data_IF_605283496500
#
_entry.id   IF_605283496500
#
_cell.length_a   1.000
_cell.length_b   1.000
_cell.length_c   1.000
_cell.angle_alpha   90.00
_cell.angle_beta   90.00
_cell.angle_gamma   90.00
#
_symmetry.space_group_name_H-M   'P 1'
#
loop_
_entity.id
_entity.type
_entity.pdbx_description
1 polymer ?
#
# COMPACT_ATOMS: atom_id res chain seq x y z
N UNK A 1 35.32 33.98 -11.68
CA UNK A 1 33.96 33.59 -11.86
C UNK A 1 33.57 32.05 -11.53
N UNK A 2 33.31 31.66 -10.30
CA UNK A 2 32.44 30.65 -10.03
C UNK A 2 30.98 30.25 -10.14
N UNK A 3 30.35 29.37 -11.17
CA UNK A 3 28.85 29.29 -11.39
C UNK A 3 28.30 28.32 -10.23
N UNK A 4 27.80 28.74 -9.33
CA UNK A 4 27.11 27.60 -8.43
C UNK A 4 25.51 27.20 -9.27
N UNK A 5 25.95 26.16 -9.35
CA UNK A 5 24.65 24.97 -9.67
C UNK A 5 23.59 24.27 -8.86
N UNK A 6 22.71 24.75 -8.93
CA UNK A 6 21.43 24.80 -8.13
C UNK A 6 20.88 23.30 -8.47
N UNK A 7 20.25 22.54 -7.66
CA UNK A 7 19.87 21.59 -7.94
C UNK A 7 18.47 21.10 -8.17
N UNK A 8 17.95 20.27 -9.89
CA UNK A 8 16.90 20.22 -10.01
C UNK A 8 15.74 20.02 -9.11
N UNK A 9 14.67 20.34 -8.35
CA UNK A 9 13.74 19.74 -7.85
C UNK A 9 12.88 19.15 -8.93
N UNK A 10 12.05 17.46 -8.92
CA UNK A 10 11.48 17.30 -9.64
C UNK A 10 9.99 17.71 -9.71
N UNK A 11 9.47 17.98 -10.53
CA UNK A 11 8.15 18.63 -10.30
C UNK A 11 6.93 17.62 -9.67
N UNK A 12 6.05 18.25 -8.48
CA UNK A 12 5.22 16.90 -7.70
C UNK A 12 4.09 17.05 -8.20
N UNK A 13 3.85 16.90 -9.25
CA UNK A 13 2.42 16.71 -9.85
C UNK A 13 2.46 15.76 -11.19
N UNK A 14 1.77 14.67 -11.06
CA UNK A 14 1.94 13.95 -12.43
C UNK A 14 0.87 14.81 -13.54
N UNK A 15 1.70 14.42 -14.84
CA UNK A 15 0.63 15.06 -15.98
C UNK A 15 -0.51 14.83 -16.08
N UNK A 16 -1.43 15.41 -16.10
CA UNK A 16 -2.95 14.90 -16.62
C UNK A 16 -2.94 14.54 -18.06
N UNK A 17 -3.56 13.21 -18.57
CA UNK A 17 -3.91 12.84 -19.27
C UNK A 17 -4.90 13.63 -19.78
N UNK A 18 -4.19 14.82 -21.34
CA UNK A 18 -4.96 15.28 -21.94
C UNK A 18 -4.30 16.36 -22.47
N UNK A 19 -4.15 16.90 -23.30
CA UNK A 19 -3.17 18.70 -23.97
C UNK A 19 -1.81 18.48 -23.89
N UNK A 20 -0.61 17.97 -24.39
CA UNK A 20 -0.20 18.65 -25.34
C UNK A 20 0.26 18.00 -25.85
N UNK A 21 -0.16 18.00 -27.17
CA UNK A 21 0.04 17.51 -28.90
C UNK A 21 0.96 18.43 -29.10
N UNK A 22 2.26 18.45 -29.18
CA UNK A 22 3.06 19.33 -30.49
C UNK A 22 4.51 19.02 -30.06
N UNK A 23 5.08 18.38 -31.08
CA UNK A 23 6.38 18.15 -31.73
C UNK A 23 7.91 17.51 -30.85
N UNK A 24 7.16 16.83 -29.61
CA UNK A 24 8.59 15.83 -29.47
C UNK A 24 7.50 14.71 -28.78
N UNK A 25 8.03 13.44 -29.24
CA UNK A 25 7.48 12.44 -28.83
C UNK A 25 6.85 11.76 -29.56
N UNK A 26 6.81 11.05 -30.64
CA UNK A 26 6.05 9.58 -31.57
C UNK A 26 7.76 8.95 -30.95
N UNK A 27 7.89 8.69 -29.50
CA UNK A 27 8.07 7.69 -28.71
C UNK A 27 7.84 6.59 -28.61
N UNK A 28 7.99 5.83 -29.51
CA UNK A 28 7.65 4.24 -29.54
C UNK A 28 6.90 3.69 -28.16
N UNK A 29 5.69 4.27 -27.99
CA UNK A 29 5.27 3.61 -26.42
C UNK A 29 4.73 2.27 -27.27
N UNK A 30 5.60 1.33 -27.49
CA UNK A 30 5.27 -0.36 -27.22
C UNK A 30 4.52 -0.79 -25.75
N UNK A 31 3.75 -1.55 -25.96
CA UNK A 31 2.93 -1.99 -24.23
C UNK A 31 3.97 -3.07 -23.80
N UNK A 32 4.90 -2.72 -23.14
CA UNK A 32 5.53 -3.58 -21.72
C UNK A 32 4.99 -4.49 -21.25
N UNK A 33 3.99 -4.14 -20.54
CA UNK A 33 2.84 -4.83 -20.03
C UNK A 33 2.70 -5.98 -20.93
N UNK A 34 2.42 -5.79 -21.90
CA UNK A 34 1.40 -6.68 -22.37
C UNK A 34 2.45 -7.96 -23.11
N UNK A 35 3.43 -6.66 -23.87
CA UNK A 35 4.57 -8.15 -24.38
C UNK A 35 5.38 -9.03 -23.74
N UNK A 36 5.60 -8.23 -22.38
CA UNK A 36 6.29 -8.72 -21.25
C UNK A 36 5.40 -10.26 -20.67
N UNK A 37 3.93 -10.58 -20.55
CA UNK A 37 3.43 -11.01 -20.07
C UNK A 37 3.20 -11.03 -18.63
N UNK A 38 3.28 -10.18 -17.93
CA UNK A 38 4.06 -10.43 -16.80
C UNK A 38 2.71 -10.75 -15.38
N UNK A 39 1.55 -9.93 -16.17
CA UNK A 39 0.32 -10.66 -15.74
C UNK A 39 -0.22 -11.44 -15.93
N UNK A 40 -1.11 -12.24 -15.43
CA UNK A 40 -1.47 -13.74 -15.25
C UNK A 40 -2.64 -13.53 -15.75
N UNK A 41 -3.61 -13.49 -16.92
CA UNK A 41 -5.02 -12.78 -16.61
C UNK A 41 -6.07 -14.29 -16.43
N UNK A 42 -5.13 -15.57 -16.84
CA UNK A 42 -6.36 -16.45 -16.11
C UNK A 42 -6.87 -16.49 -14.61
N UNK A 43 -5.63 -16.00 -14.02
CA UNK A 43 -5.31 -15.77 -12.25
C UNK A 43 -5.71 -14.29 -12.01
N UNK A 44 -7.18 -13.37 -11.99
CA UNK A 44 -7.55 -12.28 -11.30
C UNK A 44 -6.33 -11.05 -11.83
N UNK A 45 -5.50 -11.22 -13.01
CA UNK A 45 -4.33 -10.61 -13.03
C UNK A 45 -3.17 -10.15 -11.88
N UNK A 46 -3.46 -11.19 -11.51
CA UNK A 46 -2.26 -11.33 -10.01
C UNK A 46 -0.79 -11.45 -11.07
N UNK A 47 -0.01 -11.18 -10.39
CA UNK A 47 1.81 -10.62 -11.17
C UNK A 47 2.18 -12.21 -10.39
N UNK A 48 2.22 -13.17 -11.44
CA UNK A 48 2.81 -14.66 -11.38
C UNK A 48 4.43 -14.45 -11.91
N UNK A 49 5.16 -15.59 -11.32
CA UNK A 49 6.29 -15.99 -11.98
C UNK A 49 6.11 -16.35 -13.78
N UNK A 50 6.67 -15.21 -14.35
CA UNK A 50 6.55 -15.70 -16.08
C UNK A 50 6.76 -17.30 -16.70
N UNK A 51 7.72 -17.87 -15.66
CA UNK A 51 8.62 -18.69 -16.04
C UNK A 51 7.06 -19.98 -15.88
N UNK A 52 7.75 -21.07 -17.26
CA UNK A 52 6.64 -22.49 -17.26
C UNK A 52 7.22 -23.37 -15.99
N UNK A 53 6.34 -24.02 -15.36
CA UNK A 53 7.02 -25.24 -14.22
C UNK A 53 7.33 -26.67 -15.43
N UNK A 54 7.66 -27.75 -15.04
CA UNK A 54 7.82 -28.96 -15.75
C UNK A 54 6.99 -29.27 -16.61
N UNK A 55 5.61 -28.89 -16.55
CA UNK A 55 4.36 -29.21 -16.61
C UNK A 55 4.07 -28.51 -18.32
N UNK A 56 4.81 -27.12 -18.57
CA UNK A 56 4.11 -26.22 -19.13
C UNK A 56 3.22 -25.51 -19.05
N UNK A 57 3.01 -25.38 -17.71
CA UNK A 57 2.12 -24.45 -17.18
C UNK A 57 2.82 -23.37 -16.41
N UNK A 58 1.85 -21.97 -16.58
CA UNK A 58 2.84 -21.01 -15.88
C UNK A 58 3.15 -20.95 -14.47
N UNK A 59 3.85 -20.81 -14.03
CA UNK A 59 4.22 -20.69 -12.36
C UNK A 59 3.37 -19.72 -11.52
N UNK A 60 2.34 -20.70 -10.49
CA UNK A 60 1.07 -19.62 -10.01
C UNK A 60 2.01 -19.32 -8.75
N UNK A 61 3.37 -19.29 -8.22
CA UNK A 61 3.93 -18.50 -6.87
C UNK A 61 4.10 -17.05 -7.63
N UNK A 62 3.48 -16.57 -6.37
CA UNK A 62 3.43 -14.85 -6.80
C UNK A 62 4.89 -14.26 -6.22
N UNK A 63 5.15 -13.22 -7.08
CA UNK A 63 6.50 -12.69 -6.01
C UNK A 63 5.98 -12.05 -4.62
N UNK A 64 7.51 -11.82 -4.03
CA UNK A 64 7.00 -10.83 -2.81
C UNK A 64 6.32 -9.47 -3.33
N UNK A 65 5.86 -8.93 -2.22
CA UNK A 65 4.94 -7.81 -2.60
C UNK A 65 5.95 -6.44 -3.19
N UNK A 66 6.99 -6.51 -2.43
CA UNK A 66 8.08 -5.78 -3.09
C UNK A 66 8.51 -5.38 -3.74
N UNK A 67 8.68 -6.86 -4.44
CA UNK A 67 9.58 -7.25 -5.90
C UNK A 67 8.42 -6.89 -6.73
N UNK A 68 7.13 -7.22 -6.48
CA UNK A 68 6.12 -6.61 -7.57
C UNK A 68 6.22 -5.25 -7.97
N UNK A 69 6.22 -4.22 -7.01
CA UNK A 69 5.88 -2.96 -6.77
C UNK A 69 7.40 -2.39 -7.64
N UNK A 70 8.76 -2.98 -7.13
CA UNK A 70 10.12 -2.74 -8.08
C UNK A 70 9.69 -3.12 -9.17
N UNK A 71 9.32 -4.10 -9.71
CA UNK A 71 8.69 -4.62 -11.09
C UNK A 71 8.06 -4.27 -11.59
N UNK A 72 7.04 -3.35 -11.34
CA UNK A 72 5.42 -2.70 -12.10
C UNK A 72 6.32 -1.25 -12.33
N UNK A 73 7.32 -0.83 -11.16
CA UNK A 73 8.23 0.70 -11.65
C UNK A 73 8.90 0.18 -13.27
N UNK A 74 9.96 -0.58 -12.79
CA UNK A 74 10.77 -1.17 -14.13
C UNK A 74 10.11 -1.61 -15.16
N UNK A 75 9.16 -2.12 -15.49
CA UNK A 75 8.15 -1.98 -16.54
C UNK A 75 7.72 -1.09 -16.92
N UNK A 76 6.90 -0.06 -16.36
CA UNK A 76 6.27 1.33 -16.88
C UNK A 76 7.65 2.15 -17.04
N UNK A 77 9.31 1.70 -16.75
CA UNK A 77 9.82 2.50 -17.23
C UNK A 77 10.39 2.18 -18.48
N UNK A 78 10.15 1.03 -18.93
CA UNK A 78 10.60 0.39 -20.54
C UNK A 78 9.89 0.68 -21.30
N UNK A 79 8.43 1.29 -21.12
CA UNK A 79 7.94 1.84 -22.15
C UNK A 79 8.22 3.13 -22.72
N UNK A 80 9.35 4.13 -21.74
CA UNK A 80 9.76 4.84 -22.65
C UNK A 80 11.51 4.90 -23.02
N UNK A 81 11.65 3.64 -23.11
CA UNK A 81 12.84 2.92 -22.93
C UNK A 81 13.12 2.42 -24.84
N UNK A 82 14.04 3.12 -25.92
CA UNK A 82 14.39 2.36 -26.77
C UNK A 82 13.99 0.39 -27.02
N UNK A 83 13.20 -0.09 -27.35
CA UNK A 83 12.90 -1.44 -27.48
C UNK A 83 14.53 -2.36 -28.17
N UNK A 84 14.64 -1.68 -29.09
CA UNK A 84 16.26 -2.32 -29.72
C UNK A 84 17.50 -1.44 -28.89
N UNK A 85 17.43 -0.80 -28.10
CA UNK A 85 18.31 -0.07 -27.10
C UNK A 85 19.10 -1.02 -27.37
N UNK A 86 20.70 -1.05 -26.27
CA UNK A 86 21.52 -1.92 -25.58
C UNK A 86 21.31 -2.15 -23.88
N UNK A 87 20.30 -1.10 -23.60
CA UNK A 87 19.97 -1.26 -22.46
C UNK A 87 18.47 -1.98 -21.89
N UNK A 88 17.96 -2.44 -23.18
CA UNK A 88 16.77 -3.40 -22.89
C UNK A 88 17.01 -4.81 -22.01
N UNK A 89 17.75 -5.22 -22.58
CA UNK A 89 18.61 -6.56 -21.69
C UNK A 89 18.58 -6.68 -20.07
N UNK A 90 20.25 -5.44 -19.78
CA UNK A 90 19.95 -5.53 -18.53
C UNK A 90 18.62 -5.39 -17.66
N UNK A 91 18.19 -4.62 -18.38
CA UNK A 91 16.22 -4.02 -17.49
C UNK A 91 15.53 -5.56 -17.51
N UNK A 92 15.57 -6.23 -18.32
CA UNK A 92 14.41 -7.45 -18.26
C UNK A 92 15.04 -8.27 -17.72
N UNK A 93 16.61 -8.27 -17.55
CA UNK A 93 17.20 -9.26 -16.54
C UNK A 93 16.91 -8.45 -15.28
N UNK A 94 16.74 -7.23 -14.63
CA UNK A 94 16.42 -7.16 -13.54
C UNK A 94 14.82 -7.02 -13.27
N UNK A 95 14.19 -7.12 -14.41
CA UNK A 95 12.76 -7.69 -14.05
C UNK A 95 12.80 -8.80 -13.68
N UNK A 96 13.50 -9.58 -14.46
CA UNK A 96 13.48 -11.42 -14.03
C UNK A 96 13.92 -11.83 -13.17
N UNK A 97 14.77 -11.27 -12.12
CA UNK A 97 15.10 -11.23 -10.85
C UNK A 97 14.03 -10.98 -9.94
N UNK A 98 12.99 -10.41 -10.14
CA UNK A 98 12.40 -9.56 -9.08
C UNK A 98 10.89 -10.49 -9.34
N UNK A 99 10.83 -10.68 -10.66
CA UNK A 99 9.27 -11.62 -10.99
C UNK A 99 9.02 -13.14 -11.12
N UNK A 100 10.51 -13.80 -10.80
CA UNK A 100 10.25 -15.32 -10.63
C UNK A 100 10.61 -15.54 -9.31
N UNK A 101 10.18 -16.84 -9.03
CA UNK A 101 9.68 -17.61 -8.11
C UNK A 101 11.14 -17.94 -7.21
N UNK A 102 11.69 -17.32 -5.74
CA UNK A 102 12.90 -17.89 -5.59
C UNK A 102 13.10 -18.97 -5.16
N UNK A 103 12.58 -19.74 -4.79
CA UNK A 103 12.30 -21.35 -4.68
C UNK A 103 12.51 -22.46 -5.71
N UNK A 104 11.60 -21.91 -7.28
CA UNK A 104 11.98 -22.87 -8.55
C UNK A 104 12.55 -22.55 -9.02
N UNK A 105 13.00 -21.00 -9.47
CA UNK A 105 13.17 -20.28 -10.62
C UNK A 105 14.30 -19.64 -10.24
N UNK A 106 14.79 -18.65 -9.36
CA UNK A 106 15.87 -18.19 -9.68
C UNK A 106 16.85 -18.79 -9.02
N UNK A 107 16.86 -20.10 -8.35
CA UNK A 107 18.28 -20.70 -8.53
C UNK A 107 18.68 -21.07 -9.31
N UNK A 108 17.78 -21.61 -10.30
CA UNK A 108 18.45 -21.75 -12.01
C UNK A 108 18.63 -20.92 -12.88
N UNK A 109 20.15 -20.25 -13.00
CA UNK A 109 20.20 -19.10 -13.95
C UNK A 109 19.78 -19.47 -15.16
N UNK A 110 19.92 -20.87 -15.55
CA UNK A 110 19.30 -21.46 -17.10
C UNK A 110 17.98 -20.49 -17.33
N UNK A 111 16.62 -20.72 -16.27
CA UNK A 111 15.75 -19.88 -16.14
C UNK A 111 15.76 -18.38 -16.55
N UNK A 112 16.51 -17.68 -15.82
CA UNK A 112 16.84 -16.57 -16.32
C UNK A 112 16.55 -15.88 -17.42
N UNK A 113 18.33 -16.53 -18.01
CA UNK A 113 18.04 -16.17 -19.12
C UNK A 113 16.49 -16.73 -20.05
N UNK A 114 16.57 -17.89 -19.99
CA UNK A 114 15.80 -18.47 -20.84
C UNK A 114 14.11 -17.17 -20.75
N UNK A 115 13.52 -16.62 -19.93
CA UNK A 115 12.95 -15.64 -19.81
C UNK A 115 13.45 -14.61 -20.07
N UNK A 116 14.16 -14.02 -20.43
CA UNK A 116 14.98 -12.21 -20.81
C UNK A 116 15.05 -12.58 -22.24
N UNK A 117 15.52 -14.16 -22.88
CA UNK A 117 15.77 -14.53 -24.25
C UNK A 117 13.66 -15.13 -25.00
N UNK A 118 12.99 -15.35 -24.14
CA UNK A 118 11.75 -15.08 -24.63
C UNK A 118 11.06 -13.61 -24.75
N UNK A 119 11.54 -12.73 -23.94
CA UNK A 119 10.84 -11.08 -23.96
C UNK A 119 11.73 -10.74 -24.67
N UNK A 120 12.99 -10.65 -25.04
CA UNK A 120 13.37 -9.72 -26.18
C UNK A 120 12.91 -10.95 -27.78
N UNK A 121 12.73 -11.80 -27.79
CA UNK A 121 11.88 -12.78 -29.05
C UNK A 121 10.20 -11.99 -29.23
N UNK A 122 9.99 -11.56 -28.03
CA UNK A 122 8.70 -11.18 -28.27
C UNK A 122 8.76 -9.38 -28.54
N UNK A 123 9.55 -8.81 -28.11
CA UNK A 123 9.95 -7.33 -27.82
C UNK A 123 10.36 -7.20 -29.88
N UNK A 124 11.06 -7.79 -30.37
CA UNK A 124 11.72 -8.20 -31.98
C UNK A 124 10.38 -7.85 -32.47
N UNK A 125 9.52 -9.29 -32.55
CA UNK A 125 7.91 -9.78 -33.04
C UNK A 125 7.07 -8.47 -32.91
N UNK A 126 6.76 -7.53 -31.38
CA UNK A 126 6.30 -6.57 -31.60
C UNK A 126 6.34 -5.93 -33.03
N UNK A 127 7.41 -5.23 -32.38
CA UNK A 127 8.29 -4.49 -33.56
C UNK A 127 8.16 -4.75 -34.64
N UNK A 128 8.46 -5.70 -35.36
CA UNK A 128 8.31 -6.78 -36.52
C UNK A 128 6.75 -6.28 -37.41
N UNK A 129 6.25 -6.31 -35.98
CA UNK A 129 4.45 -6.91 -36.75
C UNK A 129 4.19 -4.85 -36.66
N UNK A 130 4.12 -4.79 -35.44
CA UNK A 130 3.74 -2.86 -34.93
C UNK A 130 4.46 -1.84 -36.40
N UNK A 131 5.49 -2.28 -36.83
CA UNK A 131 5.96 -1.51 -37.98
C UNK A 131 5.11 -2.05 -39.53
N UNK A 132 4.07 -3.04 -39.83
CA UNK A 132 3.18 -3.27 -40.51
C UNK A 132 1.83 -2.81 -40.62
N UNK A 133 1.34 -2.56 -39.44
CA UNK A 133 0.24 -2.29 -39.54
C UNK A 133 -0.53 -0.83 -38.46
N UNK A 134 0.46 0.09 -38.48
CA UNK A 134 0.36 1.40 -38.12
C UNK A 134 0.14 2.21 -39.75
N UNK A 135 -0.12 1.56 -41.03
CA UNK A 135 -0.51 2.39 -42.09
C UNK A 135 -1.62 1.38 -42.64
N UNK A 136 -2.44 1.65 -42.54
CA UNK A 136 -3.55 1.55 -43.59
C UNK A 136 -4.54 0.01 -43.33
N UNK A 137 -5.48 0.02 -42.41
CA UNK A 137 -6.32 -1.36 -42.70
C UNK A 137 -7.65 -0.49 -42.02
N UNK A 138 -8.35 0.17 -43.05
CA UNK A 138 -9.95 0.23 -42.93
C UNK A 138 -10.96 0.36 -41.67
N UNK A 139 -11.72 1.56 -41.56
CA UNK A 139 -12.47 1.21 -42.66
C UNK A 139 -13.32 0.38 -43.76
N UNK A 140 -14.02 -0.73 -42.93
CA UNK A 140 -14.42 -1.80 -43.68
C UNK A 140 -16.23 -1.50 -43.05
N UNK A 141 -17.02 -0.51 -43.98
CA UNK A 141 -18.25 -0.82 -44.35
C UNK A 141 -19.46 -1.53 -42.68
N UNK A 142 -19.63 -0.64 -42.28
CA UNK A 142 -21.46 -0.70 -42.19
C UNK A 142 -22.04 -0.21 -42.83
N UNK A 143 -23.12 -1.02 -43.24
CA UNK A 143 -24.01 -0.37 -44.22
C UNK A 143 -25.13 -0.24 -43.44
N UNK A 144 -25.58 1.67 -43.28
CA UNK A 144 -26.57 1.81 -42.58
C UNK A 144 -26.56 2.41 -41.64
N UNK A 145 -26.13 3.24 -40.81
CA UNK A 145 -26.56 4.15 -39.80
C UNK A 145 -25.67 5.69 -40.17
N UNK A 146 -27.02 7.01 -41.10
CA UNK A 146 -26.85 8.23 -41.20
C UNK A 146 -26.69 8.39 -39.57
N UNK A 147 -25.59 8.91 -38.97
CA UNK A 147 -25.26 9.64 -37.89
C UNK A 147 -24.96 10.98 -38.06
N UNK A 148 -25.92 12.13 -37.84
CA UNK A 148 -25.77 13.29 -38.41
C UNK A 148 -24.65 14.22 -37.65
N UNK A 149 -23.37 14.80 -38.57
CA UNK A 149 -22.05 15.84 -37.88
C UNK A 149 -23.16 16.00 -36.41
N UNK A 150 -21.79 15.77 -35.28
CA UNK A 150 -22.44 16.89 -34.55
C UNK A 150 -21.94 18.32 -35.08
N UNK A 151 -23.75 19.18 -34.50
CA UNK A 151 -23.86 20.57 -34.57
C UNK A 151 -22.35 20.79 -33.54
N UNK A 152 -21.91 22.31 -33.74
CA UNK A 152 -20.93 22.77 -33.69
C UNK A 152 -21.49 23.37 -31.98
N UNK A 153 -20.73 22.99 -31.23
CA UNK A 153 -20.54 23.42 -29.70
C UNK A 153 -20.59 24.75 -29.39
N UNK A 154 -21.32 25.35 -29.45
CA UNK A 154 -21.59 27.26 -28.54
C UNK A 154 -20.76 27.11 -27.76
N UNK A 155 -19.56 27.69 -27.63
CA UNK A 155 -18.68 28.12 -26.31
C UNK A 155 -19.40 29.00 -25.57
N UNK A 156 -20.11 28.75 -24.82
CA UNK A 156 -20.62 29.90 -23.61
C UNK A 156 -19.01 30.54 -22.96
N UNK A 157 -19.28 31.78 -23.40
CA UNK A 157 -18.26 33.00 -22.97
C UNK A 157 -18.18 32.87 -21.02
N UNK A 158 -16.77 32.30 -20.65
CA UNK A 158 -16.91 32.55 -19.18
C UNK A 158 -17.16 33.93 -18.79
N UNK A 159 -17.89 33.69 -17.52
CA UNK A 159 -18.01 34.40 -15.97
C UNK A 159 -18.39 33.97 -14.87
N UNK A 160 -17.37 34.28 -14.10
CA UNK A 160 -17.80 34.42 -12.63
C UNK A 160 -18.12 33.33 -11.61
N UNK A 161 -17.02 32.90 -11.12
CA UNK A 161 -17.38 32.64 -9.66
C UNK A 161 -17.20 31.45 -8.99
N UNK A 162 -16.41 30.64 -8.92
CA UNK A 162 -16.12 29.10 -8.46
C UNK A 162 -15.80 29.45 -7.30
N UNK A 163 -16.26 29.23 -6.30
CA UNK A 163 -15.99 29.25 -4.95
C UNK A 163 -14.78 27.84 -4.78
N UNK A 164 -13.37 27.95 -4.09
CA UNK A 164 -12.64 27.10 -3.75
C UNK A 164 -13.07 25.96 -2.95
N UNK A 165 -12.89 24.69 -4.31
CA UNK A 165 -13.20 23.21 -3.70
C UNK A 165 -12.26 22.88 -2.59
N UNK A 166 -13.82 23.00 -1.58
CA UNK A 166 -12.92 22.31 0.11
C UNK A 166 -13.13 20.70 -0.09
N UNK A 167 -13.45 19.99 -0.72
CA UNK A 167 -13.76 18.77 -0.57
C UNK A 167 -12.30 17.95 -1.41
N UNK A 168 -11.78 18.51 -2.13
CA UNK A 168 -10.42 18.54 -3.14
C UNK A 168 -9.41 18.42 -2.05
N UNK A 169 -9.33 19.95 -1.19
CA UNK A 169 -8.09 19.56 -0.49
C UNK A 169 -8.25 18.85 0.78
N UNK A 170 -9.62 18.57 1.59
CA UNK A 170 -9.40 17.55 2.55
C UNK A 170 -9.53 15.66 1.70
N UNK A 171 -9.80 15.55 0.58
CA UNK A 171 -8.97 14.21 0.07
C UNK A 171 -7.40 14.58 -0.34
N UNK A 172 -7.23 14.99 -0.17
CA UNK A 172 -5.36 15.42 -0.44
C UNK A 172 -5.00 15.31 0.95
N UNK A 173 -5.51 15.85 1.88
CA UNK A 173 -4.87 15.84 2.89
C UNK A 173 -5.18 14.54 3.44
N UNK A 174 -5.95 13.32 3.36
CA UNK A 174 -6.11 12.44 3.84
C UNK A 174 -5.29 11.44 3.26
N UNK A 175 -5.12 11.62 1.93
CA UNK A 175 -3.99 10.83 1.15
C UNK A 175 -2.55 10.97 1.76
N UNK A 176 -2.73 12.50 2.02
CA UNK A 176 -0.77 12.74 3.04
C UNK A 176 -0.93 11.62 4.39
N UNK A 177 -1.85 11.88 5.09
CA UNK A 177 -1.76 11.40 6.06
C UNK A 177 -1.60 9.99 6.35
N UNK A 178 -2.15 9.38 4.78
CA UNK A 178 -1.92 7.56 4.87
C UNK A 178 -0.35 7.51 4.85
N UNK A 179 0.12 8.16 3.47
CA UNK A 179 1.55 8.40 3.04
C UNK A 179 2.16 7.94 4.00
N UNK A 180 2.19 9.14 4.97
CA UNK A 180 2.83 9.38 6.03
C UNK A 180 3.05 8.11 7.16
N UNK A 181 1.68 7.92 7.39
CA UNK A 181 1.54 6.38 7.96
C UNK A 181 2.04 5.64 7.66
N UNK A 182 2.16 5.09 6.19
CA UNK A 182 3.64 4.27 5.82
C UNK A 182 5.01 4.67 5.81
N UNK A 183 5.25 5.73 5.49
CA UNK A 183 6.83 5.94 5.92
C UNK A 183 7.05 5.54 7.16
N UNK A 184 6.91 6.21 8.18
CA UNK A 184 6.55 5.73 9.31
C UNK A 184 6.60 3.99 9.64
N UNK A 185 5.56 3.55 9.44
CA UNK A 185 5.42 1.83 9.01
C UNK A 185 6.99 1.44 8.49
N UNK A 186 7.22 1.99 7.28
CA UNK A 186 8.48 1.47 6.93
C UNK A 186 9.89 1.68 7.82
N UNK A 187 9.83 2.78 8.41
CA UNK A 187 11.11 3.08 9.66
C UNK A 187 10.98 2.11 10.18
N UNK A 188 9.78 1.79 11.20
CA UNK A 188 9.69 0.82 12.06
C UNK A 188 10.21 -0.69 11.85
N UNK A 189 9.88 -0.76 10.61
CA UNK A 189 9.98 -2.54 10.06
C UNK A 189 11.51 -2.09 9.98
N UNK A 190 12.07 -1.72 9.23
CA UNK A 190 13.79 -1.25 8.79
C UNK A 190 14.92 -1.47 10.21
N UNK A 191 13.84 -0.70 11.32
CA UNK A 191 14.83 -0.53 12.88
C UNK A 191 14.48 -2.07 13.21
N UNK A 192 13.21 -2.78 13.14
CA UNK A 192 13.04 -3.94 13.31
C UNK A 192 13.83 -5.07 13.08
N UNK A 193 14.11 -4.90 11.54
CA UNK A 193 15.17 -5.67 11.01
C UNK A 193 16.68 -5.63 11.04
N UNK A 194 17.16 -4.24 11.36
CA UNK A 194 18.44 -4.02 12.18
C UNK A 194 18.98 -4.18 13.37
N UNK A 195 17.24 -4.57 14.59
CA UNK A 195 17.74 -4.86 16.08
C UNK A 195 17.67 -6.95 16.18
N UNK A 196 16.86 -7.61 14.33
CA UNK A 196 16.64 -8.76 14.30
C UNK A 196 18.77 -9.09 14.12
N UNK A 197 18.98 -8.35 13.14
CA UNK A 197 20.79 -8.45 12.69
C UNK A 197 21.38 -8.20 14.25
N UNK A 198 21.29 -7.41 14.78
CA UNK A 198 21.88 -6.96 15.93
C UNK A 198 21.92 -8.64 17.02
N UNK A 199 20.53 -8.84 16.71
CA UNK A 199 20.58 -10.02 17.82
C UNK A 199 20.99 -11.23 17.33
N UNK A 200 21.10 -11.21 15.99
CA UNK A 200 22.18 -12.90 15.45
C UNK A 200 23.29 -12.27 15.50
N UNK A 201 24.02 -11.24 15.53
CA UNK A 201 25.52 -11.12 15.97
C UNK A 201 25.65 -11.42 17.42
N UNK A 202 24.98 -10.47 17.99
CA UNK A 202 25.14 -11.02 19.76
C UNK A 202 24.75 -13.04 19.88
N UNK A 203 23.87 -13.47 19.42
CA UNK A 203 24.22 -14.97 19.16
C UNK A 203 25.31 -15.79 18.41
N UNK A 204 25.74 -15.27 17.96
CA UNK A 204 26.81 -15.59 16.77
C UNK A 204 28.21 -15.27 17.91
N UNK A 205 28.15 -14.52 17.86
CA UNK A 205 29.23 -14.48 19.76
C UNK A 205 29.19 -14.72 20.94
N UNK A 206 28.17 -15.22 20.86
CA UNK A 206 27.96 -16.23 22.34
C UNK A 206 28.34 -17.70 21.55
N UNK A 207 27.83 -17.89 20.91
CA UNK A 207 28.38 -19.64 20.16
C UNK A 207 29.54 -19.33 20.13
N UNK A 208 30.16 -18.34 19.68
CA UNK A 208 31.91 -18.58 19.43
C UNK A 208 32.57 -18.16 21.28
N UNK A 209 32.07 -17.53 22.11
CA UNK A 209 32.19 -17.50 23.55
C UNK A 209 32.04 -18.63 23.92
N UNK A 210 31.52 -19.23 23.87
CA UNK A 210 31.01 -20.69 24.07
C UNK A 210 31.81 -21.65 23.75
N UNK A 211 32.21 -21.70 22.62
CA UNK A 211 33.12 -22.78 21.73
C UNK A 211 34.75 -22.54 22.46
N UNK A 212 34.88 -21.46 22.86
CA UNK A 212 36.52 -20.98 23.54
C UNK A 212 35.97 -21.54 25.05
N UNK A 213 35.22 -21.52 25.65
CA UNK A 213 34.96 -22.06 27.12
C UNK A 213 35.34 -23.00 27.08
N UNK A 214 34.47 -23.87 26.26
CA UNK A 214 34.60 -25.27 25.80
C UNK A 214 36.22 -26.23 25.68
N UNK A 215 36.79 -25.25 25.00
CA UNK A 215 37.86 -25.30 24.40
C UNK A 215 39.14 -25.33 25.57
N UNK A 216 38.85 -23.98 26.66
CA UNK A 216 39.75 -24.39 27.68
C UNK A 216 39.54 -25.41 28.78
N UNK A 217 38.66 -25.97 28.81
CA UNK A 217 37.94 -26.34 29.52
C UNK A 217 38.51 -28.24 29.54
N UNK A 218 38.31 -28.80 27.75
CA UNK A 218 39.05 -29.53 27.33
C UNK A 218 40.31 -29.47 27.85
N UNK A 219 41.05 -28.11 27.74
CA UNK A 219 42.98 -28.02 27.67
C UNK A 219 43.22 -28.29 29.34
N UNK A 220 42.46 -27.91 30.30
CA UNK A 220 42.29 -28.09 31.85
C UNK A 220 42.43 -29.35 31.96
N UNK A 221 41.24 -30.35 31.05
CA UNK A 221 41.16 -31.46 31.63
C UNK A 221 42.10 -32.61 30.99
N UNK A 222 43.21 -32.06 29.89
CA UNK A 222 44.51 -32.78 29.60
C UNK A 222 45.48 -32.47 30.27
N UNK A 223 45.40 -31.32 30.99
CA UNK A 223 46.89 -30.88 32.27
C UNK A 223 46.70 -31.87 33.63
N UNK A 224 45.40 -31.71 33.47
CA UNK A 224 45.44 -32.35 35.45
C UNK A 224 45.56 -34.05 34.95
N UNK A 225 45.23 -34.33 33.49
CA UNK A 225 45.70 -36.25 33.48
C UNK A 225 47.11 -36.29 33.16
N UNK A 226 47.98 -35.31 32.50
CA UNK A 226 49.14 -35.22 32.56
C UNK A 226 49.64 -35.34 33.87
N UNK A 227 49.27 -34.36 34.40
CA UNK A 227 49.96 -34.02 35.90
C UNK A 227 49.74 -35.47 36.74
N UNK A 228 48.54 -36.09 36.92
CA UNK A 228 48.39 -37.58 37.58
C UNK A 228 49.39 -38.53 37.03
N UNK A 229 49.61 -38.24 35.55
CA UNK A 229 50.57 -39.57 35.21
C UNK A 229 52.24 -39.13 35.59
N UNK A 230 52.07 -37.81 35.57
CA UNK A 230 53.66 -37.99 35.98
C UNK A 230 54.11 -37.92 37.51
N UNK A 231 52.95 -37.38 38.39
CA UNK A 231 53.19 -37.82 40.09
C UNK A 231 53.21 -39.67 40.57
N UNK A 232 52.55 -40.40 39.00
CA UNK A 232 52.14 -41.98 39.19
C UNK A 232 53.89 -42.39 39.23
N UNK A 233 54.55 -41.96 38.09
CA UNK A 233 55.70 -42.25 37.91
C UNK A 233 57.15 -42.27 38.70
N UNK A 234 56.69 -40.57 39.58
CA UNK A 234 57.30 -40.36 40.26
C UNK A 234 57.54 -41.53 41.50
N UNK A 235 56.21 -41.54 42.14
CA UNK A 235 55.99 -42.72 43.07
C UNK A 235 56.97 -43.90 42.79
N UNK A 236 57.04 -44.28 41.85
CA UNK A 236 57.95 -45.45 41.89
C UNK A 236 59.22 -45.94 41.67
N UNK A 237 59.47 -44.19 42.38
CA UNK A 237 61.17 -43.89 41.95
C UNK A 237 62.33 -44.31 43.13
N UNK A 238 61.29 -44.35 44.33
CA UNK A 238 62.40 -43.97 46.04
C UNK A 238 61.97 -45.06 46.25
N UNK A 239 63.27 -45.71 46.52
CA UNK A 239 63.95 -46.61 47.73
C UNK A 239 65.00 -46.87 48.33
N UNK A 240 65.18 -46.92 49.41
CA UNK A 240 66.47 -47.31 50.19
C UNK A 240 67.12 -45.94 51.24
N UNK A 241 67.43 -46.29 52.39
CA UNK A 241 68.75 -46.90 53.16
C UNK A 241 68.24 -46.44 54.98
N UNK A 242 68.14 -48.30 55.49
CA UNK A 242 67.21 -48.08 56.55
C UNK A 242 67.01 -47.61 58.05
N UNK A 243 68.30 -47.21 58.42
CA UNK A 243 68.73 -46.99 60.05
C UNK A 243 68.78 -45.50 60.46
N UNK A 244 69.12 -44.14 59.77
CA UNK A 244 69.06 -42.98 59.76
C UNK A 244 67.79 -42.65 58.96
N UNK A 245 67.05 -43.97 58.15
CA UNK A 245 65.78 -43.52 57.82
C UNK A 245 64.46 -43.70 58.89
N UNK A 246 65.08 -44.99 60.34
CA UNK A 246 63.78 -45.33 60.80
C UNK A 246 63.74 -43.87 61.90
N UNK A 247 64.47 -42.62 61.97
CA UNK A 247 64.23 -41.11 62.89
C UNK A 247 63.62 -40.59 62.00
N UNK A 248 64.11 -40.13 60.16
CA UNK A 248 63.52 -39.51 59.54
C UNK A 248 62.14 -39.82 59.04
N UNK A 249 61.76 -41.03 58.90
CA UNK A 249 60.63 -41.83 58.67
C UNK A 249 59.72 -41.40 60.07
N UNK A 250 60.07 -41.57 61.13
CA UNK A 250 59.09 -41.13 62.27
C UNK A 250 58.71 -39.89 62.34
N UNK A 251 59.52 -38.77 61.97
CA UNK A 251 59.60 -37.11 61.83
C UNK A 251 58.71 -36.81 60.60
N UNK A 252 59.30 -37.36 59.65
CA UNK A 252 58.56 -37.99 58.13
C UNK A 252 56.78 -38.20 58.08
N UNK A 253 56.96 -39.37 59.53
CA UNK A 253 55.40 -39.71 59.57
C UNK A 253 54.49 -38.68 60.18
N UNK A 254 55.50 -37.93 60.95
CA UNK A 254 54.33 -37.14 61.81
C UNK A 254 54.60 -35.53 60.75
N UNK A 255 55.20 -35.35 60.17
CA UNK A 255 54.91 -33.95 59.45
C UNK A 255 54.77 -34.77 57.77
N UNK A 256 54.25 -35.99 57.82
CA UNK A 256 53.42 -36.30 56.92
C UNK A 256 51.88 -36.52 57.02
N UNK A 257 51.74 -36.82 58.58
CA UNK A 257 50.49 -36.85 59.60
C UNK A 257 49.92 -35.57 59.53
N UNK A 258 50.25 -34.18 60.19
CA UNK A 258 50.11 -32.99 59.82
C UNK A 258 49.78 -32.07 58.23
N UNK A 259 50.80 -32.84 57.49
CA UNK A 259 50.34 -32.42 56.26
C UNK A 259 49.04 -33.15 55.72
N UNK A 260 48.84 -34.35 56.14
CA UNK A 260 47.76 -35.00 55.63
C UNK A 260 46.34 -34.60 56.68
N UNK A 261 46.43 -33.65 57.89
CA UNK A 261 45.37 -33.64 58.52
C UNK A 261 45.00 -31.74 57.89
N UNK A 262 46.50 -30.97 57.69
CA UNK A 262 46.05 -29.96 56.43
C UNK A 262 45.44 -30.10 55.22
N UNK A 263 45.68 -30.69 54.67
CA UNK A 263 44.99 -31.74 53.51
C UNK A 263 44.07 -31.74 53.64
N UNK A 264 43.56 -32.99 54.89
CA UNK A 264 42.25 -33.20 55.29
C UNK A 264 40.87 -31.72 56.23
N UNK A 265 41.77 -30.80 56.42
CA UNK A 265 41.18 -29.63 56.49
C UNK A 265 40.90 -28.64 55.37
N UNK A 266 42.22 -28.38 54.71
CA UNK A 266 41.43 -27.89 52.63
C UNK A 266 40.66 -28.73 52.35
N UNK A 267 40.39 -29.77 52.23
CA UNK A 267 39.54 -30.83 51.55
C UNK A 267 38.39 -30.16 51.96
N UNK A 268 37.69 -30.51 53.19
CA UNK A 268 36.81 -29.69 54.25
C UNK A 268 36.28 -28.75 53.44
N UNK A 269 37.32 -27.17 54.02
CA UNK A 269 36.82 -26.41 53.09
C UNK A 269 36.51 -26.36 52.10
N UNK A 270 36.96 -26.89 50.76
CA UNK A 270 36.75 -27.07 49.58
C UNK A 270 35.30 -28.06 49.54
N UNK A 271 34.90 -29.16 50.08
CA UNK A 271 33.88 -29.41 50.32
C UNK A 271 32.70 -28.64 50.67
N UNK A 272 32.89 -27.30 51.91
CA UNK A 272 31.69 -26.63 52.07
C UNK A 272 31.85 -25.60 50.85
N UNK A 273 32.88 -25.24 50.44
CA UNK A 273 32.71 -24.19 49.32
C UNK A 273 31.85 -25.12 48.01
N UNK A 274 32.02 -25.92 47.86
CA UNK A 274 31.45 -26.54 46.77
C UNK A 274 29.59 -26.79 46.87
N UNK A 275 29.73 -27.02 48.16
CA UNK A 275 28.63 -26.92 48.80
C UNK A 275 27.41 -26.35 48.60
N UNK A 276 28.01 -24.97 49.05
CA UNK A 276 27.64 -23.38 49.20
C UNK A 276 27.20 -22.87 47.55
N UNK A 277 28.55 -23.56 46.68
CA UNK A 277 28.38 -22.92 45.20
C UNK A 277 26.91 -23.87 45.08
N UNK A 278 27.04 -25.11 44.90
CA UNK A 278 26.06 -26.12 44.99
C UNK A 278 24.67 -25.30 45.31
N UNK A 279 24.12 -24.81 46.33
CA UNK A 279 23.14 -24.17 46.62
C UNK A 279 23.04 -22.97 46.53
N UNK A 280 23.89 -22.23 46.03
CA UNK A 280 23.41 -21.11 45.11
C UNK A 280 22.80 -21.19 44.17
N UNK A 281 23.55 -21.99 43.13
CA UNK A 281 23.17 -22.64 41.56
C UNK A 281 22.21 -22.76 41.99
N UNK A 282 21.51 -23.86 42.64
CA UNK A 282 20.18 -23.96 42.58
C UNK A 282 19.11 -23.40 42.82
N UNK A 283 19.47 -22.01 44.05
CA UNK A 283 18.83 -20.88 44.15
C UNK A 283 18.51 -20.21 42.89
N UNK A 284 19.58 -20.03 42.10
CA UNK A 284 19.31 -19.25 40.80
C UNK A 284 19.08 -19.71 39.49
N UNK A 285 18.72 -21.24 39.46
CA UNK A 285 18.02 -21.90 39.09
C UNK A 285 16.55 -22.26 39.01
N UNK A 286 15.86 -21.90 40.68
CA UNK A 286 14.97 -21.49 40.92
C UNK A 286 14.06 -20.39 40.96
N UNK A 287 14.91 -19.38 40.89
CA UNK A 287 14.84 -17.72 40.15
C UNK A 287 14.65 -17.56 38.70
N UNK A 288 15.19 -18.26 38.09
CA UNK A 288 15.60 -18.79 36.52
C UNK A 288 14.26 -19.03 36.24
N UNK A 289 13.84 -20.71 36.81
CA UNK A 289 12.30 -20.95 36.61
C UNK A 289 11.42 -20.29 36.51
N UNK A 290 11.16 -19.34 37.84
CA UNK A 290 9.89 -18.54 38.08
C UNK A 290 10.19 -17.90 37.34
N UNK A 291 11.03 -17.31 37.27
CA UNK A 291 10.83 -15.78 36.10
C UNK A 291 10.28 -16.16 34.65
N UNK A 292 11.08 -17.57 34.08
CA UNK A 292 10.15 -17.73 32.61
C UNK A 292 8.94 -18.50 33.45
N UNK A 293 8.06 -19.00 34.22
CA UNK A 293 6.59 -19.34 34.34
C UNK A 293 6.01 -17.29 34.38
N UNK A 294 6.31 -16.29 34.93
CA UNK A 294 5.81 -15.52 35.09
C UNK A 294 6.28 -14.50 33.56
N UNK A 295 6.55 -14.96 32.78
CA UNK A 295 6.92 -14.75 31.05
C UNK A 295 6.21 -15.09 30.34
N UNK A 296 5.72 -17.06 30.90
CA UNK A 296 5.09 -17.67 29.81
C UNK A 296 3.84 -16.81 30.86
N UNK A 297 3.00 -16.49 31.68
CA UNK A 297 1.95 -16.44 32.60
C UNK A 297 1.70 -15.08 31.22
N UNK A 298 2.68 -13.93 31.28
CA UNK A 298 2.50 -12.70 30.66
C UNK A 298 2.18 -12.83 28.88
N UNK A 299 2.69 -13.67 28.42
CA UNK A 299 2.95 -13.90 26.89
C UNK A 299 1.55 -14.65 26.34
N UNK A 300 0.47 -15.11 27.78
CA UNK A 300 -0.52 -15.79 27.53
C UNK A 300 -1.34 -14.85 27.43
N UNK A 301 -1.45 -14.01 28.74
CA UNK A 301 -2.33 -12.54 28.69
C UNK A 301 -2.60 -12.00 27.43
N UNK A 302 -1.17 -11.69 26.87
CA UNK A 302 -0.70 -10.50 25.95
C UNK A 302 -1.52 -11.68 24.38
N UNK A 303 -1.47 -12.74 24.27
CA UNK A 303 -2.19 -13.37 23.48
C UNK A 303 -3.49 -13.19 23.17
N UNK A 304 -4.63 -13.61 24.50
CA UNK A 304 -5.76 -13.52 24.80
C UNK A 304 -6.68 -12.18 24.84
N UNK A 305 -5.41 -10.90 24.69
CA UNK A 305 -5.32 -9.44 24.84
C UNK A 305 -5.67 -9.02 23.43
N UNK A 306 -4.65 -9.58 22.44
CA UNK A 306 -4.76 -9.51 21.23
C UNK A 306 -5.94 -10.74 20.47
N UNK A 307 -6.58 -11.64 21.19
CA UNK A 307 -7.45 -12.46 20.33
C UNK A 307 -8.72 -11.49 20.39
N UNK A 308 -8.81 -11.14 21.65
CA UNK A 308 -9.79 -9.90 21.80
C UNK A 308 -10.13 -8.66 21.06
N UNK A 309 -9.10 -8.02 21.00
CA UNK A 309 -8.73 -7.00 20.37
C UNK A 309 -9.33 -7.30 18.46
N UNK A 310 -8.85 -8.54 18.28
CA UNK A 310 -8.76 -9.20 16.58
C UNK A 310 -10.22 -9.62 16.56
N UNK A 311 -11.00 -9.86 17.50
CA UNK A 311 -12.70 -10.14 17.82
C UNK A 311 -13.35 -8.67 17.35
N UNK A 312 -13.03 -8.11 18.74
CA UNK A 312 -13.36 -6.25 18.06
C UNK A 312 -13.71 -5.66 17.12
N UNK A 313 -12.48 -5.97 16.41
CA UNK A 313 -12.19 -5.27 15.16
C UNK A 313 -12.72 -5.93 14.09
N UNK A 314 -13.07 -7.44 14.25
CA UNK A 314 -14.19 -8.47 12.97
C UNK A 314 -15.40 -7.66 13.38
N UNK A 315 -15.90 -7.86 14.78
CA UNK A 315 -17.32 -7.14 14.76
C UNK A 315 -17.45 -5.68 14.23
N UNK A 316 -16.69 -4.94 14.66
CA UNK A 316 -16.72 -3.19 14.13
C UNK A 316 -16.31 -3.25 12.76
N UNK A 317 -15.81 -3.85 11.67
CA UNK A 317 -15.50 -4.25 10.36
C UNK A 317 -17.13 -4.44 9.73
N UNK A 318 -17.54 -5.99 10.51
CA UNK A 318 -18.80 -6.46 10.16
C UNK A 318 -20.33 -5.02 10.37
N UNK A 319 -19.96 -4.60 11.52
CA UNK A 319 -21.21 -2.89 11.62
C UNK A 319 -20.72 -2.16 10.51
N UNK A 320 -19.58 -2.09 10.12
CA UNK A 320 -19.61 -0.80 9.26
C UNK A 320 -19.67 -1.35 8.01
N UNK A 321 -20.00 -2.64 7.42
CA UNK A 321 -20.31 -3.19 6.53
C UNK A 321 -21.67 -3.14 5.89
N UNK A 322 -22.16 -3.39 7.30
CA UNK A 322 -23.75 -3.14 7.20
C UNK A 322 -24.21 -2.03 7.00
N UNK A 323 -23.57 -0.72 8.00
CA UNK A 323 -23.72 0.08 7.52
C UNK A 323 -23.72 0.96 5.81
N UNK A 324 -22.56 0.69 5.49
CA UNK A 324 -22.65 0.95 4.15
C UNK A 324 -23.59 0.20 3.38
N UNK A 325 -23.96 -1.91 3.36
CA UNK A 325 -24.61 -1.68 2.85
C UNK A 325 -26.48 -0.62 2.85
N UNK A 326 -26.67 -0.85 4.15
CA UNK A 326 -28.10 0.23 4.44
C UNK A 326 -27.41 1.67 3.83
N UNK A 327 -26.68 2.18 3.60
CA UNK A 327 -26.58 3.44 3.18
C UNK A 327 -26.36 3.64 1.49
N UNK A 328 -25.83 2.27 0.96
CA UNK A 328 -26.38 2.16 -0.44
C UNK A 328 -28.03 1.46 -0.67
N UNK A 329 -28.58 0.90 0.07
CA UNK A 329 -29.90 0.94 -0.06
C UNK A 329 -30.73 1.79 -0.14
N UNK A 330 -30.15 2.97 0.86
CA UNK A 330 -30.96 4.20 1.05
C UNK A 330 -30.20 5.13 -0.48
N UNK A 331 -29.18 5.21 -0.75
CA UNK A 331 -28.32 5.87 -1.87
C UNK A 331 -29.61 5.26 -3.43
N UNK A 332 -29.76 3.65 -3.26
CA UNK A 332 -30.38 3.69 -4.20
C UNK A 332 -31.99 3.45 -4.47
N UNK A 333 -33.11 3.14 -3.27
CA UNK A 333 -34.14 4.44 -3.14
C UNK A 333 -34.23 5.67 -3.84
N UNK A 334 -33.29 6.53 -2.92
CA UNK A 334 -33.14 8.00 -3.49
C UNK A 334 -33.15 8.16 -4.77
N UNK A 335 -32.22 7.59 -5.25
CA UNK A 335 -32.45 7.07 -6.83
C UNK A 335 -33.77 6.97 -7.44
N UNK A 336 -34.20 5.98 -7.30
CA UNK A 336 -35.29 5.61 -7.96
C UNK A 336 -36.46 6.70 -7.52
N UNK A 337 -36.63 7.20 -6.31
CA UNK A 337 -37.27 8.33 -6.44
C UNK A 337 -37.30 9.64 -7.10
N UNK A 338 -35.61 10.09 -7.31
CA UNK A 338 -35.52 10.92 -8.03
C UNK A 338 -35.67 10.33 -10.26
N UNK A 339 -35.71 9.47 -10.31
CA UNK A 339 -35.92 8.90 -11.35
C UNK A 339 -37.22 9.35 -11.93
N UNK A 340 -38.94 8.74 -10.97
CA UNK A 340 -39.94 8.70 -10.73
C UNK A 340 -40.20 10.52 -10.79
N UNK A 341 -39.41 11.40 -10.12
CA UNK A 341 -39.87 12.80 -10.09
C UNK A 341 -39.23 13.37 -11.60
N UNK A 342 -38.44 12.90 -12.28
CA UNK A 342 -37.92 13.42 -13.98
C UNK A 342 -39.03 12.91 -14.80
N UNK A 343 -39.35 11.86 -14.57
CA UNK A 343 -40.53 11.30 -14.94
C UNK A 343 -41.54 11.63 -15.35
N UNK A 344 -42.08 12.42 -14.07
CA UNK A 344 -43.49 13.14 -13.55
C UNK A 344 -42.97 14.43 -14.12
N UNK A 345 -41.79 14.79 -14.33
CA UNK A 345 -41.72 16.19 -14.67
C UNK A 345 -41.78 16.12 -16.27
N UNK A 346 -41.65 15.26 -16.76
CA UNK A 346 -41.30 14.94 -18.08
C UNK A 346 -42.92 15.00 -19.04
N UNK A 347 -43.45 14.65 -18.34
CA UNK A 347 -45.26 14.69 -18.03
C UNK A 347 -45.81 15.92 -17.89
N UNK A 348 -45.70 16.46 -17.23
CA UNK A 348 -45.62 18.08 -16.62
C UNK A 348 -45.05 18.86 -18.34
N UNK A 349 -43.81 18.76 -18.71
CA UNK A 349 -43.29 19.55 -19.95
C UNK A 349 -44.03 18.80 -21.15
N UNK A 350 -44.31 17.31 -21.40
CA UNK A 350 -45.12 17.73 -22.57
C UNK A 350 -46.67 17.53 -22.45
N UNK A 351 -47.57 18.02 -21.49
CA UNK A 351 -48.32 18.33 -21.79
C UNK A 351 -48.65 20.05 -21.86
N UNK A 352 -47.33 20.74 -21.16
CA UNK A 352 -47.46 21.99 -21.23
C UNK A 352 -47.26 22.26 -22.78
N UNK A 353 -46.81 21.48 -23.43
CA UNK A 353 -46.54 21.32 -24.88
C UNK A 353 -47.32 21.33 -26.17
N UNK A 354 -48.03 20.48 -25.82
CA UNK A 354 -50.01 19.95 -25.41
C UNK A 354 -50.84 21.44 -25.28
N UNK A 355 -50.59 21.81 -24.70
CA UNK A 355 -51.41 22.96 -24.24
C UNK A 355 -50.94 24.57 -25.32
N UNK A 356 -49.68 24.35 -25.83
CA UNK A 356 -49.13 25.59 -26.25
C UNK A 356 -49.39 25.56 -28.30
N UNK A 357 -49.55 24.15 -28.09
CA UNK A 357 -50.19 23.42 -29.27
C UNK A 357 -51.63 24.26 -29.33
N UNK A 358 -52.59 23.67 -28.52
CA UNK A 358 -54.12 24.28 -28.31
C UNK A 358 -54.29 25.19 -28.46
N UNK A 359 -53.41 26.39 -27.67
CA UNK A 359 -53.82 27.59 -28.09
C UNK A 359 -53.37 28.22 -29.26
N UNK A 360 -51.79 27.86 -29.68
CA UNK A 360 -51.62 28.52 -31.34
C UNK A 360 -52.95 27.96 -32.49
N UNK A 361 -52.93 26.97 -32.43
CA UNK A 361 -54.70 26.39 -33.14
C UNK A 361 -55.84 27.03 -33.01
N UNK A 362 -56.27 28.01 -31.39
CA UNK A 362 -57.19 28.39 -31.63
C UNK A 362 -56.95 29.61 -31.78
N UNK A 363 -55.62 30.52 -31.60
CA UNK A 363 -55.47 31.92 -32.54
C UNK A 363 -55.75 31.13 -33.34
N UNK A 364 -54.91 30.61 -33.96
CA UNK A 364 -54.92 30.62 -35.74
C UNK A 364 -56.82 30.72 -36.14
N UNK A 365 -57.35 30.06 -35.27
CA UNK A 365 -59.09 30.08 -35.84
C UNK A 365 -59.58 31.04 -35.36
N UNK A 366 -59.44 31.57 -34.32
CA UNK A 366 -59.79 33.15 -34.13
C UNK A 366 -59.37 34.20 -35.22
N UNK A 367 -58.35 33.99 -35.81
CA UNK A 367 -57.82 34.98 -36.56
C UNK A 367 -58.15 34.52 -38.67
N UNK A 368 -58.81 33.26 -38.07
CA UNK A 368 -59.16 32.81 -39.67
C UNK A 368 -60.80 33.45 -40.09
N UNK A 369 -61.43 32.91 -38.41
CA UNK A 369 -62.87 33.65 -38.63
C UNK A 369 -62.61 35.41 -38.41
N UNK A 370 -61.50 36.20 -38.03
CA UNK A 370 -61.94 37.54 -37.51
C UNK A 370 -61.62 38.28 -39.39
N UNK A 371 -60.65 37.08 -40.38
CA UNK A 371 -61.15 37.74 -41.55
C UNK A 371 -61.61 37.46 -42.77
N UNK A 372 -62.76 36.27 -41.95
CA UNK A 372 -63.95 35.83 -42.73
C UNK A 372 -64.93 37.15 -42.70
N UNK A 373 -64.91 37.07 -41.25
CA UNK A 373 -65.87 38.55 -41.15
C UNK A 373 -65.50 40.21 -41.42
N UNK A 374 -64.30 40.07 -41.55
CA UNK A 374 -63.28 41.01 -42.55
C UNK A 374 -63.85 41.65 -43.39
N UNK A 375 -64.70 40.48 -44.36
CA UNK A 375 -65.31 40.96 -45.71
C UNK A 375 -65.90 42.37 -45.81
N UNK A 376 -65.52 43.22 -44.83
CA UNK A 376 -66.19 44.36 -44.79
C UNK A 376 -65.56 45.29 -44.48
N UNK A 377 -64.43 45.87 -45.09
CA UNK A 377 -63.65 47.10 -45.78
C UNK A 377 -62.49 46.98 -46.19
N UNK A 378 -61.93 46.66 -47.37
CA UNK A 378 -60.96 47.51 -48.14
C UNK A 378 -60.95 48.48 -47.72
N UNK A 379 -60.05 48.91 -47.37
CA UNK A 379 -58.98 50.04 -46.42
C UNK A 379 -57.61 49.34 -45.89
N UNK A 380 -56.95 48.93 -46.62
CA UNK A 380 -55.47 48.68 -46.49
C UNK A 380 -54.41 49.57 -46.03
N UNK A 381 -54.19 49.51 -44.64
CA UNK A 381 -52.76 50.44 -44.39
C UNK A 381 -51.56 49.39 -44.58
N UNK A 382 -50.69 49.70 -44.67
CA UNK A 382 -49.34 49.14 -45.58
C UNK A 382 -48.82 48.36 -44.08
N UNK A 383 -47.72 47.37 -43.76
CA UNK A 383 -47.20 47.08 -42.99
C UNK A 383 -46.37 47.83 -42.46
N UNK A 384 -46.36 48.87 -41.37
CA UNK A 384 -45.70 49.41 -40.81
C UNK A 384 -44.16 48.47 -40.18
N UNK A 385 -43.21 48.94 -40.35
CA UNK A 385 -42.26 48.19 -40.21
C UNK A 385 -41.65 48.21 -38.43
N UNK A 386 -40.99 46.85 -37.96
CA UNK A 386 -41.58 46.63 -36.63
C UNK A 386 -39.78 47.36 -36.01
N UNK A 387 -40.47 48.85 -35.91
CA UNK A 387 -39.53 49.29 -35.03
C UNK A 387 -39.88 49.86 -33.66
N UNK A 388 -39.45 49.42 -32.55
CA UNK A 388 -39.62 49.51 -30.93
C UNK A 388 -40.92 49.33 -30.91
N UNK A 389 -41.11 48.07 -30.58
CA UNK A 389 -41.71 47.29 -29.09
C UNK A 389 -40.75 47.25 -27.96
N UNK A 390 -41.76 48.17 -26.75
CA UNK A 390 -40.83 48.23 -25.87
C UNK A 390 -40.40 46.75 -25.28
N UNK A 391 -39.32 46.74 -24.63
CA UNK A 391 -39.27 45.53 -23.93
C UNK A 391 -39.67 45.53 -22.61
N UNK A 392 -41.35 44.74 -22.70
CA UNK A 392 -42.47 45.39 -21.29
C UNK A 392 -42.37 43.76 -21.48
N UNK A 393 -42.35 43.66 -19.93
CA UNK A 393 -43.19 42.53 -19.00
C UNK A 393 -42.20 41.58 -19.00
N UNK A 394 -42.30 40.78 -20.14
CA UNK A 394 -41.39 39.44 -19.87
C UNK A 394 -40.06 39.61 -19.44
N UNK A 395 -39.16 40.36 -19.62
CA UNK A 395 -38.14 40.71 -18.98
C UNK A 395 -37.64 41.33 -17.34
N UNK A 396 -39.36 41.69 -17.20
CA UNK A 396 -39.22 41.93 -15.84
C UNK A 396 -39.78 41.05 -14.99
N UNK A 397 -40.49 40.13 -15.20
CA UNK A 397 -40.65 38.74 -14.98
C UNK A 397 -39.84 38.27 -14.72
N UNK A 398 -38.72 37.96 -15.48
CA UNK A 398 -37.41 36.98 -15.37
C UNK A 398 -37.25 37.31 -13.98
N UNK A 399 -36.78 38.49 -14.18
CA UNK A 399 -35.64 39.26 -13.40
C UNK A 399 -36.16 38.58 -11.67
N UNK A 400 -37.26 38.68 -11.61
CA UNK A 400 -38.05 38.77 -10.40
C UNK A 400 -38.30 37.06 -10.03
N UNK A 401 -38.08 36.50 -11.00
CA UNK A 401 -37.68 34.99 -10.37
C UNK A 401 -36.52 34.32 -10.39
N UNK A 402 -35.61 35.57 -11.02
CA UNK A 402 -34.24 35.20 -10.70
C UNK A 402 -33.30 35.43 -9.05
N UNK A 403 -34.42 36.25 -8.98
CA UNK A 403 -33.77 37.16 -7.57
C UNK A 403 -34.36 35.97 -6.54
N UNK A 404 -35.64 35.68 -6.79
CA UNK A 404 -36.09 34.74 -5.65
C UNK A 404 -35.75 33.30 -5.45
N UNK A 405 -34.92 32.77 -7.01
CA UNK A 405 -34.02 31.36 -6.77
C UNK A 405 -32.69 31.78 -6.23
N UNK A 406 -31.98 33.04 -6.10
CA UNK A 406 -31.15 33.74 -5.32
C UNK A 406 -30.80 33.54 -3.56
N UNK A 407 -32.41 34.37 -3.40
CA UNK A 407 -32.63 34.12 -2.25
C UNK A 407 -32.91 33.17 -1.14
N UNK A 408 -33.76 31.99 -2.15
CA UNK A 408 -34.11 30.53 -1.59
C UNK A 408 -32.73 29.81 -1.47
N UNK A 409 -32.28 29.97 -2.40
CA UNK A 409 -30.79 29.03 -2.17
C UNK A 409 -29.53 29.56 -1.24
N UNK A 410 -29.68 30.91 -0.90
CA UNK A 410 -29.27 31.59 0.21
C UNK A 410 -29.54 31.38 1.85
N UNK A 411 -30.93 31.33 1.59
CA UNK A 411 -31.40 30.93 2.93
C UNK A 411 -30.91 29.25 3.08
N UNK A 412 -31.56 28.16 2.45
CA UNK A 412 -30.51 26.62 2.81
C UNK A 412 -29.28 26.72 2.34
N UNK A 413 -28.40 27.20 2.48
CA UNK A 413 -26.91 27.39 2.45
C UNK A 413 -26.95 27.84 4.43
N UNK A 414 -27.48 28.52 4.28
CA UNK A 414 -27.58 29.40 5.76
C UNK A 414 -28.13 28.45 6.88
N UNK A 415 -29.01 27.82 6.58
CA UNK A 415 -29.76 27.01 7.08
C UNK A 415 -28.58 25.86 7.88
N UNK A 416 -27.73 25.17 6.30
CA UNK A 416 -26.96 24.11 6.55
C UNK A 416 -25.66 24.55 7.45
N UNK A 417 -25.51 25.33 6.84
CA UNK A 417 -24.04 26.02 7.91
C UNK A 417 -24.36 26.35 9.13
N UNK A 418 -25.67 26.64 9.88
CA UNK A 418 -25.96 26.47 11.27
C UNK A 418 -25.87 25.37 11.62
N UNK A 419 -26.86 24.17 11.20
CA UNK A 419 -26.62 22.95 11.62
C UNK A 419 -25.61 22.22 11.76
N UNK A 420 -24.45 22.35 10.91
CA UNK A 420 -23.15 21.96 11.18
C UNK A 420 -22.19 22.29 12.15
N UNK A 421 -22.46 23.53 12.61
CA UNK A 421 -21.99 24.43 13.39
C UNK A 421 -22.43 24.33 15.16
N UNK A 422 -24.09 23.51 15.37
CA UNK A 422 -24.16 22.85 16.35
C UNK A 422 -24.18 21.41 16.49
N UNK A 423 -23.45 20.61 15.73
CA UNK A 423 -23.09 19.42 15.87
C UNK A 423 -21.48 19.25 16.65
N UNK A 424 -20.97 20.72 16.11
CA UNK A 424 -19.42 20.65 16.56
C UNK A 424 -19.41 21.06 18.05
N UNK A 425 -20.19 21.80 18.44
CA UNK A 425 -20.08 21.97 19.90
C UNK A 425 -20.07 21.62 20.92
N UNK A 426 -20.82 20.08 20.66
CA UNK A 426 -21.48 19.25 21.57
C UNK A 426 -20.01 17.81 22.79
N UNK A 427 -18.93 18.12 21.46
CA UNK A 427 -18.24 16.76 21.77
C UNK A 427 -17.18 17.66 22.80
N UNK A 428 -16.75 18.99 23.28
CA UNK A 428 -15.47 19.09 23.54
C UNK A 428 -15.38 19.66 25.37
N UNK A 429 -16.29 18.84 26.09
CA UNK A 429 -16.62 19.06 27.12
C UNK A 429 -16.98 18.10 28.37
N UNK A 430 -16.55 16.35 27.60
CA UNK A 430 -15.85 15.69 28.88
C UNK A 430 -15.11 14.71 28.41
N UNK A 431 -14.11 15.24 29.12
CA UNK A 431 -12.52 14.33 29.91
C UNK A 431 -11.63 15.10 30.85
N UNK A 432 -11.89 14.85 31.78
CA UNK A 432 -10.80 15.50 32.35
C UNK A 432 -11.08 15.18 34.28
N UNK A 433 -11.42 13.90 34.53
CA UNK A 433 -11.22 13.71 36.15
C UNK A 433 -10.34 12.10 36.11
N UNK A 434 -9.18 12.59 36.84
CA UNK A 434 -8.46 11.23 37.11
C UNK A 434 -8.55 10.68 38.54
N UNK A 435 -8.55 9.77 38.86
CA UNK A 435 -8.68 8.80 39.88
C UNK A 435 -7.36 8.12 39.91
#
# INVERSE_FOLDING_TARGET
MMATLLPLTPPTTPPRIGSFQTSYQQAHHWDSVAILEIYNAEHENLFTCPSDTRDRRRCRNRATKQNIAQAVSLVAQLAYTDPQGPQIEPELRRIAALTLCKNVHRKLPVKHDKAVQRWLKNIAMAIETGSRDCGSVNERSIPGTCIPPPSPVHTPASEEGVAPDSTRTASLQRTQKILDSMIDLHTAFQRLEQDNNRLRDDVDQKDEENARLRQRLEEQQQMVKTERQEREVKREQIGGDEKDEQRRLQEDLRSAKERSEDQERRNHELEQKIEAQKREAAEQGLKAQDERRRLDDELRREKEANQKLRQALHQQNTQQSSQQEHDAHELNHLQQRNDRLQETLQLFRDHIARLQVDLRRAHWQLAGQFREAGQLRESSPEPMPPEDAPPSVGRRLLRLFRDRESDAKNADLSQALNRDRSAVGDHASRSLVPS
#
